data_IF_686907785164
#
_entry.id   IF_686907785164
#
_cell.length_a   1.000
_cell.length_b   1.000
_cell.length_c   1.000
_cell.angle_alpha   90.00
_cell.angle_beta   90.00
_cell.angle_gamma   90.00
#
_symmetry.space_group_name_H-M   'P 1'
#
loop_
_entity.id
_entity.type
_entity.pdbx_description
1 polymer ?
#
# COMPACT_ATOMS: atom_id res chain seq x y z
N UNK A 1 -19.82 7.75 5.52
CA UNK A 1 -19.18 6.39 6.01
C UNK A 1 -18.38 6.65 6.84
N UNK A 2 -18.07 5.80 8.31
CA UNK A 2 -17.42 6.07 8.90
C UNK A 2 -16.23 5.86 8.90
N UNK A 3 -14.84 6.44 9.71
CA UNK A 3 -13.31 6.05 9.10
C UNK A 3 -13.61 4.81 9.55
N UNK A 4 -13.47 4.01 10.20
CA UNK A 4 -13.20 2.61 10.09
C UNK A 4 -13.97 2.05 8.66
N UNK A 5 -14.87 2.66 8.35
CA UNK A 5 -15.66 1.32 7.31
C UNK A 5 -15.03 1.89 5.59
N UNK A 6 -14.45 2.70 6.07
CA UNK A 6 -13.56 3.61 4.55
C UNK A 6 -12.17 3.53 4.54
N UNK A 7 -11.59 3.18 5.65
CA UNK A 7 -10.32 2.76 5.96
C UNK A 7 -10.41 1.03 5.79
N UNK A 8 -11.32 0.38 6.18
CA UNK A 8 -11.48 -1.23 5.58
C UNK A 8 -11.91 -1.68 4.54
N UNK A 9 -12.92 -0.76 3.80
CA UNK A 9 -13.29 -0.82 2.21
C UNK A 9 -11.78 -0.64 1.48
N UNK A 10 -11.51 0.99 1.94
CA UNK A 10 -10.40 0.83 0.73
C UNK A 10 -9.11 -0.07 0.92
N UNK A 11 -8.84 -0.52 2.09
CA UNK A 11 -7.80 -0.82 2.68
C UNK A 11 -8.03 -2.87 1.69
N UNK A 12 -9.21 -3.12 1.80
CA UNK A 12 -9.16 -4.04 1.23
C UNK A 12 -9.74 -4.60 -0.38
N UNK A 13 -10.01 -2.89 -1.18
CA UNK A 13 -9.87 -3.02 -2.30
C UNK A 13 -8.64 -2.59 -2.89
N UNK A 14 -7.85 -2.06 -1.85
CA UNK A 14 -6.20 -1.84 -2.51
C UNK A 14 -5.48 -3.54 -2.93
N UNK A 15 -5.72 -3.94 -1.49
CA UNK A 15 -5.02 -5.55 -1.77
C UNK A 15 -5.71 -6.02 -2.31
N UNK A 16 -6.74 -6.14 -3.36
CA UNK A 16 -7.71 -6.82 -4.22
C UNK A 16 -7.06 -6.49 -5.36
N UNK A 17 -6.84 -5.06 -5.75
CA UNK A 17 -6.31 -4.56 -7.11
C UNK A 17 -4.63 -4.70 -7.22
N UNK A 18 -3.74 -4.57 -5.99
CA UNK A 18 -2.69 -5.24 -6.30
C UNK A 18 -2.32 -6.36 -6.71
N UNK A 19 -3.01 -7.56 -5.98
CA UNK A 19 -3.56 -9.16 -6.04
C UNK A 19 -3.31 -9.08 -7.81
N UNK A 20 -4.30 -8.55 -8.30
CA UNK A 20 -4.73 -8.20 -9.82
C UNK A 20 -3.45 -7.59 -10.46
N UNK A 21 -2.94 -6.86 -10.32
CA UNK A 21 -2.13 -6.40 -10.48
C UNK A 21 -1.15 -6.92 -10.99
N UNK A 22 -0.87 -7.75 -9.74
CA UNK A 22 0.76 -8.52 -9.53
C UNK A 22 0.15 -10.28 -10.50
N UNK A 23 -0.89 -10.88 -11.15
CA UNK A 23 -1.40 -11.42 -11.67
C UNK A 23 -1.37 -10.93 -13.08
N UNK A 24 -2.40 -10.30 -13.38
CA UNK A 24 -2.17 -9.41 -14.47
C UNK A 24 -0.27 -8.94 -15.38
N UNK A 25 0.58 -8.30 -14.34
CA UNK A 25 1.32 -8.39 -14.68
C UNK A 25 2.53 -9.24 -15.12
N UNK A 26 1.85 -10.82 -14.44
CA UNK A 26 2.75 -12.02 -14.70
C UNK A 26 2.26 -12.34 -16.09
N UNK A 27 1.23 -12.70 -16.36
CA UNK A 27 0.58 -12.43 -17.45
C UNK A 27 0.87 -11.78 -18.83
N UNK A 28 1.71 -10.65 -18.09
CA UNK A 28 1.99 -9.62 -19.45
C UNK A 28 0.99 -8.94 -20.07
N UNK A 29 -0.47 -9.20 -19.79
CA UNK A 29 -1.82 -8.33 -19.95
C UNK A 29 -1.27 -6.79 -19.18
N UNK A 30 -1.15 -5.82 -20.37
CA UNK A 30 -0.65 -4.61 -19.98
C UNK A 30 -1.87 -3.60 -19.93
N UNK A 31 -2.76 -3.84 -20.73
CA UNK A 31 -4.11 -3.68 -20.43
C UNK A 31 -5.06 -3.30 -19.22
N UNK A 32 -5.16 -4.73 -18.61
CA UNK A 32 -5.37 -5.03 -17.00
C UNK A 32 -4.28 -4.16 -16.33
N UNK A 33 -3.33 -4.49 -16.26
CA UNK A 33 -1.85 -4.84 -15.33
C UNK A 33 -1.77 -2.71 -14.73
N UNK A 34 -2.11 -1.76 -16.24
CA UNK A 34 -1.57 -0.71 -15.99
C UNK A 34 -3.25 0.13 -14.83
N UNK A 35 -4.62 -0.23 -15.22
CA UNK A 35 -5.16 0.36 -14.93
C UNK A 35 -5.62 0.10 -13.14
N UNK A 36 -5.16 -1.05 -13.04
CA UNK A 36 -5.42 -1.91 -11.64
C UNK A 36 -4.61 -0.97 -10.76
N UNK A 37 -2.92 -0.81 -11.54
CA UNK A 37 -1.75 -0.34 -10.84
C UNK A 37 -2.39 1.51 -10.35
N UNK A 38 -2.73 2.13 -11.56
CA UNK A 38 -3.43 3.53 -11.05
C UNK A 38 -4.59 3.31 -10.09
N UNK A 39 -5.70 2.66 -10.15
CA UNK A 39 -6.73 2.43 -9.09
C UNK A 39 -6.26 1.99 -7.48
N UNK A 40 -5.00 0.94 -7.75
CA UNK A 40 -4.61 0.91 -6.70
C UNK A 40 -3.87 1.96 -5.95
N UNK A 41 -3.10 2.56 -6.85
CA UNK A 41 -2.47 4.36 -5.90
C UNK A 41 -3.42 5.21 -5.53
N UNK A 42 -4.44 4.93 -6.45
CA UNK A 42 -5.63 5.88 -5.82
C UNK A 42 -6.42 5.72 -4.51
N UNK A 43 -6.92 4.03 -4.54
CA UNK A 43 -7.23 3.77 -3.23
C UNK A 43 -6.37 3.77 -2.13
N UNK A 44 -4.85 3.39 -2.61
CA UNK A 44 -3.94 3.34 -1.07
C UNK A 44 -3.99 5.02 -0.27
N UNK A 45 -4.08 6.20 -1.54
CA UNK A 45 -4.69 7.49 -0.67
C UNK A 45 -5.60 7.95 -0.14
N UNK A 46 -6.81 7.21 -0.37
CA UNK A 46 -7.98 7.22 0.14
C UNK A 46 -8.04 6.41 1.14
N UNK A 47 -7.16 5.31 1.35
CA UNK A 47 -6.91 4.35 2.55
C UNK A 47 -6.56 5.18 3.96
N UNK A 48 -5.23 5.91 3.53
CA UNK A 48 -4.25 6.83 4.24
C UNK A 48 -5.27 8.07 4.63
N UNK A 49 -6.10 8.66 3.88
CA UNK A 49 -7.19 9.49 4.22
C UNK A 49 -8.38 9.21 5.32
N UNK A 50 -8.57 7.91 5.36
CA UNK A 50 -9.37 7.41 6.14
C UNK A 50 -8.24 6.75 7.52
N UNK A 51 -7.50 6.38 7.55
CA UNK A 51 -6.72 5.89 8.14
C UNK A 51 -6.29 7.31 9.26
N UNK A 52 -5.78 7.97 8.85
CA UNK A 52 -5.48 9.60 9.09
C UNK A 52 -6.80 10.09 10.58
N UNK A 53 -8.18 10.09 9.51
CA UNK A 53 -9.32 10.46 10.98
C UNK A 53 -9.17 9.08 11.56
N UNK A 54 -9.25 8.07 11.72
CA UNK A 54 -9.61 6.72 12.27
C UNK A 54 -8.50 7.02 13.69
N UNK A 55 -7.06 7.71 13.29
CA UNK A 55 -6.02 7.89 14.13
C UNK A 55 -6.66 9.00 15.30
N UNK A 56 -7.21 9.68 14.62
CA UNK A 56 -8.06 10.44 15.59
C UNK A 56 -8.93 10.36 16.72
N UNK A 57 -9.43 9.03 16.82
CA UNK A 57 -10.41 8.43 17.53
C UNK A 57 -9.50 7.61 18.59
N UNK A 58 -8.46 7.36 18.31
CA UNK A 58 -7.55 6.39 19.12
C UNK A 58 -6.52 7.39 19.73
N UNK A 59 -5.77 6.52 21.48
CA UNK A 59 -4.57 7.25 21.68
C UNK A 59 -3.78 5.79 21.11
N UNK A 60 -2.78 6.71 19.72
CA UNK A 60 -2.21 5.83 19.24
C UNK A 60 -0.56 5.49 20.06
N UNK A 61 -0.81 6.68 21.26
CA UNK A 61 0.60 6.19 22.07
C UNK A 61 0.82 5.06 22.81
N UNK A 62 -0.06 4.94 23.20
CA UNK A 62 -0.59 3.79 24.19
C UNK A 62 0.11 2.64 23.17
N UNK A 63 0.02 2.22 21.76
CA UNK A 63 0.27 1.41 21.21
C UNK A 63 2.15 1.18 21.28
N UNK A 64 3.05 2.15 22.11
CA UNK A 64 4.31 2.28 22.48
C UNK A 64 4.89 2.47 21.02
N UNK A 65 5.87 1.27 21.12
CA UNK A 65 7.30 0.89 20.05
C UNK A 65 6.44 0.86 18.67
N UNK A 66 5.40 -0.01 18.29
CA UNK A 66 4.23 0.18 17.27
C UNK A 66 4.32 1.09 16.61
N UNK A 67 3.84 2.70 17.32
CA UNK A 67 3.71 3.72 16.63
C UNK A 67 4.94 4.58 15.81
N UNK A 68 5.80 4.68 16.20
CA UNK A 68 6.91 4.93 15.51
C UNK A 68 6.97 4.53 14.37
N UNK A 69 7.32 2.91 14.67
CA UNK A 69 7.82 2.11 13.90
C UNK A 69 6.46 1.87 12.67
N UNK A 70 5.82 1.88 12.79
CA UNK A 70 4.50 1.98 11.58
C UNK A 70 4.61 3.20 11.07
N UNK A 71 4.82 4.66 11.34
CA UNK A 71 5.09 5.21 10.83
C UNK A 71 6.56 5.69 10.24
N UNK A 72 7.50 4.97 10.40
CA UNK A 72 8.28 5.24 9.74
C UNK A 72 8.31 4.29 8.54
N UNK A 73 7.69 2.51 8.93
CA UNK A 73 6.85 2.25 7.31
C UNK A 73 6.31 2.58 6.92
N UNK A 74 5.37 3.35 6.67
CA UNK A 74 4.02 3.96 5.81
C UNK A 74 4.60 5.11 5.44
N UNK A 75 5.34 5.76 5.79
CA UNK A 75 6.38 6.87 5.03
C UNK A 75 7.05 6.30 3.98
N UNK A 76 8.23 5.26 3.76
CA UNK A 76 9.18 4.83 3.38
C UNK A 76 8.32 4.10 2.33
N UNK A 77 7.44 3.21 2.58
CA UNK A 77 6.62 2.72 1.90
C UNK A 77 5.74 3.33 0.53
N UNK A 78 5.53 4.29 0.95
CA UNK A 78 4.51 5.62 0.46
C UNK A 78 5.45 6.17 -0.80
N UNK A 79 6.78 6.34 -0.26
CA UNK A 79 8.07 6.93 -1.36
C UNK A 79 8.52 5.56 -1.70
N UNK A 80 8.87 4.85 -1.48
CA UNK A 80 9.14 3.26 -2.13
C UNK A 80 7.94 3.16 -3.39
N UNK A 81 6.80 3.15 -2.86
CA UNK A 81 5.85 3.48 -4.46
C UNK A 81 6.38 3.95 -5.56
N UNK A 82 7.29 5.08 -5.48
CA UNK A 82 7.77 5.21 -6.74
C UNK A 82 8.85 4.76 -7.62
N UNK A 83 9.43 3.96 -6.91
CA UNK A 83 10.55 2.43 -7.38
C UNK A 83 9.83 1.83 -8.81
N UNK A 84 8.53 1.30 -8.37
CA UNK A 84 8.18 0.32 -9.18
C UNK A 84 7.25 0.76 -10.31
N UNK A 85 6.31 2.28 -10.41
CA UNK A 85 6.37 3.33 -11.36
C UNK A 85 7.45 3.45 -12.30
N UNK A 86 8.62 3.61 -11.63
CA UNK A 86 9.40 4.80 -12.21
C UNK A 86 10.27 3.46 -13.13
N UNK A 87 10.45 1.95 -12.65
CA UNK A 87 10.55 1.33 -13.57
C UNK A 87 9.60 0.42 -13.95
N UNK A 88 8.48 0.20 -14.00
CA UNK A 88 7.70 -0.05 -14.87
C UNK A 88 7.13 0.95 -15.93
N UNK A 89 7.21 2.07 -16.27
CA UNK A 89 7.39 3.40 -17.27
C UNK A 89 8.53 2.60 -17.79
N UNK A 90 9.85 2.61 -16.92
CA UNK A 90 11.34 2.14 -17.53
C UNK A 90 10.91 1.08 -18.68
N UNK A 91 10.07 0.16 -18.10
CA UNK A 91 9.86 -1.43 -18.64
C UNK A 91 9.37 -1.26 -19.96
N UNK A 92 8.45 -0.08 -19.60
CA UNK A 92 7.58 0.05 -21.22
C UNK A 92 8.39 0.44 -22.64
N UNK A 93 9.50 1.04 -22.54
CA UNK A 93 9.89 1.53 -23.42
C UNK A 93 11.16 0.47 -23.57
N UNK A 94 11.66 -0.14 -22.41
CA UNK A 94 12.75 -1.16 -22.34
C UNK A 94 12.43 -2.61 -21.62
N UNK A 95 11.60 -3.63 -22.69
CA UNK A 95 11.19 -4.58 -22.22
C UNK A 95 12.37 -5.86 -21.56
N UNK A 96 13.61 -5.50 -21.23
CA UNK A 96 14.57 -5.91 -20.99
C UNK A 96 14.97 -5.49 -19.61
N UNK A 97 14.20 -4.65 -19.13
CA UNK A 97 14.61 -4.59 -17.69
C UNK A 97 12.76 -4.96 -17.16
N UNK A 98 12.34 -5.88 -17.71
CA UNK A 98 10.95 -6.66 -16.74
C UNK A 98 11.56 -7.74 -15.45
N UNK A 99 12.85 -8.01 -15.66
CA UNK A 99 12.83 -8.48 -14.33
C UNK A 99 13.46 -8.14 -13.44
N UNK A 100 13.81 -6.58 -13.60
CA UNK A 100 14.36 -5.81 -12.35
C UNK A 100 13.16 -5.02 -11.97
N UNK A 101 12.29 -4.37 -13.04
CA UNK A 101 10.91 -4.36 -12.06
C UNK A 101 10.02 -5.25 -11.25
N UNK A 102 10.08 -6.26 -11.89
CA UNK A 102 9.38 -7.43 -10.77
C UNK A 102 9.99 -8.00 -9.62
N UNK A 103 11.38 -7.30 -9.42
CA UNK A 103 11.90 -7.64 -8.21
C UNK A 103 11.47 -6.31 -7.59
N UNK A 104 11.96 -5.26 -8.03
CA UNK A 104 11.34 -3.81 -7.50
C UNK A 104 9.59 -3.84 -6.55
N UNK A 105 9.39 -4.44 -7.67
CA UNK A 105 7.62 -4.55 -7.36
C UNK A 105 7.34 -5.49 -5.69
N UNK A 106 8.36 -6.39 -6.20
CA UNK A 106 7.80 -7.47 -4.84
C UNK A 106 8.30 -6.80 -3.67
N UNK A 107 9.46 -6.39 -3.42
CA UNK A 107 10.33 -5.63 -2.84
C UNK A 107 9.10 -4.62 -1.98
N UNK A 108 8.53 -3.88 -2.61
CA UNK A 108 7.88 -3.12 -2.33
C UNK A 108 6.27 -3.33 -1.86
N UNK A 109 5.43 -4.97 -2.44
CA UNK A 109 4.71 -5.42 -2.05
C UNK A 109 4.98 -5.73 -0.92
N UNK A 110 6.04 -6.52 -0.45
CA UNK A 110 6.13 -7.11 0.93
C UNK A 110 6.18 -5.97 2.56
N UNK A 111 7.20 -4.85 1.89
CA UNK A 111 6.88 -3.51 2.68
C UNK A 111 5.52 -2.89 2.66
N UNK A 112 4.86 -3.42 1.75
CA UNK A 112 3.30 -2.77 1.70
C UNK A 112 2.31 -3.74 2.71
N UNK A 113 2.97 -5.15 2.87
CA UNK A 113 2.10 -5.85 3.89
C UNK A 113 2.73 -5.75 5.15
N UNK A 114 4.13 -5.75 5.34
CA UNK A 114 4.44 -5.12 6.67
C UNK A 114 3.87 -4.01 6.93
N UNK A 115 3.62 -2.67 6.55
CA UNK A 115 2.92 -1.35 6.89
C UNK A 115 1.52 -2.23 7.12
N UNK A 116 0.61 -2.37 6.67
CA UNK A 116 -0.73 -2.91 6.56
C UNK A 116 -0.78 -3.48 8.45
N UNK A 117 0.24 -4.41 8.45
CA UNK A 117 0.28 -5.66 9.40
C UNK A 117 0.69 -4.89 10.74
N UNK A 118 1.52 -3.89 10.48
CA UNK A 118 2.07 -3.24 11.84
C UNK A 118 1.01 -2.07 11.93
N UNK A 119 0.62 -1.18 11.07
CA UNK A 119 -0.94 -0.28 11.24
C UNK A 119 -1.68 -1.17 11.81
N UNK A 120 -2.53 -2.34 11.32
CA UNK A 120 -3.36 -3.30 12.60
C UNK A 120 -2.83 -3.63 13.90
N UNK A 121 -1.84 -3.88 14.13
CA UNK A 121 -1.37 -3.78 15.33
C UNK A 121 -1.35 -2.52 16.02
N UNK A 122 -0.67 -1.49 15.35
CA UNK A 122 -0.71 -0.37 16.13
C UNK A 122 -2.00 -0.07 16.74
N UNK A 123 -3.54 0.10 16.21
CA UNK A 123 -4.51 0.34 16.23
C UNK A 123 -5.05 -0.77 17.31
N UNK A 124 -4.84 -2.04 17.14
CA UNK A 124 -4.96 -3.19 18.10
C UNK A 124 -4.62 -2.68 19.19
N UNK A 125 -3.50 -2.04 19.77
CA UNK A 125 -2.61 -2.25 20.62
C UNK A 125 -2.85 -0.63 21.08
N UNK A 126 -3.59 0.15 20.58
CA UNK A 126 -3.99 1.34 20.65
C UNK A 126 -5.56 1.35 22.04
N UNK A 127 -5.82 2.41 22.71
CA UNK A 127 -7.05 2.43 23.39
C UNK A 127 -7.76 3.60 22.60
N UNK A 128 -8.92 3.34 22.55
CA UNK A 128 -10.11 4.30 21.96
C UNK A 128 -10.39 5.78 23.15
N UNK A 129 -9.66 6.84 22.33
CA UNK A 129 -10.12 8.23 22.90
C UNK A 129 -11.66 8.33 23.87
#
# INVERSE_FOLDING_TARGET
>A
MTALLGFLVFLAVTLVLLGVAVVSGRAAKRIVHLPCVASAVLCLLVTIYFAEQLGESYDLEASGWMYPLHLFLAKSTTVLYLAPICTGIHTLRHPTTRKLHGRVAWSVLVMTVLTAVTGTLMVYMSEPL
#
